data_IF_572378349481
#
_entry.id   IF_572378349481
#
_cell.length_a   1.000
_cell.length_b   1.000
_cell.length_c   1.000
_cell.angle_alpha   90.00
_cell.angle_beta   90.00
_cell.angle_gamma   90.00
#
_symmetry.space_group_name_H-M   'P 1'
#
loop_
_entity.id
_entity.type
_entity.pdbx_description
1 polymer ?
#
# COMPACT_ATOMS: atom_id res chain seq x y z
N UNK A 1 22.27 15.15 -36.15
CA UNK A 1 22.17 13.87 -35.41
C UNK A 1 20.92 14.19 -34.57
N UNK A 2 19.62 13.61 -34.83
CA UNK A 2 18.81 14.11 -34.11
C UNK A 2 18.97 13.53 -31.94
N UNK A 3 18.64 14.09 -31.34
CA UNK A 3 18.89 13.67 -30.07
C UNK A 3 17.38 13.74 -29.21
N UNK A 4 17.00 11.65 -29.65
CA UNK A 4 16.15 11.36 -28.78
C UNK A 4 15.53 11.86 -27.58
N UNK A 5 15.14 12.67 -27.10
CA UNK A 5 14.09 12.94 -25.54
C UNK A 5 13.42 11.87 -25.68
N UNK A 6 13.98 10.76 -25.15
CA UNK A 6 13.30 10.19 -24.31
C UNK A 6 12.09 10.62 -23.49
N UNK A 7 10.99 11.04 -23.72
CA UNK A 7 10.37 11.21 -22.65
C UNK A 7 9.79 10.28 -22.05
N UNK A 8 10.54 10.63 -20.52
CA UNK A 8 10.12 9.93 -19.23
C UNK A 8 8.54 10.30 -19.48
N UNK A 9 7.75 9.29 -19.61
CA UNK A 9 6.21 9.26 -19.50
C UNK A 9 5.88 8.80 -17.62
N UNK A 10 5.87 9.98 -17.09
CA UNK A 10 5.60 9.66 -15.44
C UNK A 10 4.57 8.91 -16.28
N UNK A 11 3.67 8.09 -15.20
CA UNK A 11 2.32 7.33 -14.74
C UNK A 11 1.35 8.70 -14.90
N UNK A 12 0.67 8.61 -16.37
CA UNK A 12 0.30 9.91 -16.45
C UNK A 12 -0.50 10.52 -15.44
N UNK A 13 -0.58 11.87 -15.11
CA UNK A 13 -1.29 11.88 -13.28
C UNK A 13 -2.40 11.66 -13.05
N UNK A 14 -3.40 11.46 -14.54
CA UNK A 14 -4.98 11.20 -14.61
C UNK A 14 -4.86 9.51 -13.76
N UNK A 15 -4.02 8.71 -14.13
CA UNK A 15 -3.94 7.45 -14.08
C UNK A 15 -3.72 6.99 -12.12
N UNK A 16 -3.11 7.64 -11.68
CA UNK A 16 -2.61 7.36 -10.63
C UNK A 16 -3.69 8.28 -9.71
N UNK A 17 -4.19 9.11 -10.15
CA UNK A 17 -5.17 10.28 -9.33
C UNK A 17 -6.81 8.94 -9.44
N UNK A 18 -6.38 8.46 -10.48
CA UNK A 18 -7.93 7.67 -10.83
C UNK A 18 -7.87 6.19 -9.64
N UNK A 19 -6.88 5.84 -9.59
CA UNK A 19 -6.33 4.89 -8.59
C UNK A 19 -6.57 5.37 -7.37
N UNK A 20 -6.07 6.64 -6.87
CA UNK A 20 -6.63 6.97 -5.83
C UNK A 20 -7.95 7.06 -5.26
N UNK A 21 -8.60 7.57 -6.40
CA UNK A 21 -9.97 8.04 -6.30
C UNK A 21 -11.08 6.78 -5.93
N UNK A 22 -10.60 5.91 -6.96
CA UNK A 22 -11.44 4.59 -7.15
C UNK A 22 -10.96 3.87 -5.71
N UNK A 23 -9.66 3.62 -5.68
CA UNK A 23 -9.63 3.02 -4.11
C UNK A 23 -10.50 3.51 -2.78
N UNK A 24 -10.51 5.00 -2.84
CA UNK A 24 -10.85 5.41 -1.03
C UNK A 24 -12.35 5.38 -1.69
N UNK A 25 -13.11 5.38 -2.76
CA UNK A 25 -14.26 5.28 -3.08
C UNK A 25 -14.65 3.57 -2.83
N UNK A 26 -14.14 2.77 -2.92
CA UNK A 26 -13.92 1.08 -2.84
C UNK A 26 -14.14 1.14 -1.11
N UNK A 27 -13.10 1.60 0.04
CA UNK A 27 -13.04 1.50 1.13
C UNK A 27 -13.86 2.12 1.82
N UNK A 28 -14.41 3.04 1.18
CA UNK A 28 -15.41 3.94 2.03
C UNK A 28 -17.40 3.06 1.66
N UNK A 29 -17.30 2.72 1.00
CA UNK A 29 -18.16 1.75 0.16
C UNK A 29 -18.11 0.50 1.02
N UNK A 30 -17.14 -0.12 1.40
CA UNK A 30 -17.04 -1.27 2.01
C UNK A 30 -17.20 -1.10 3.90
N UNK A 31 -16.55 0.29 3.88
CA UNK A 31 -16.60 0.47 5.25
C UNK A 31 -18.80 0.82 5.96
N UNK A 32 -19.40 1.31 4.29
CA UNK A 32 -20.52 1.89 5.18
C UNK A 32 -21.12 0.01 4.30
N UNK A 33 -21.30 -0.77 3.38
CA UNK A 33 -21.50 -1.67 3.35
C UNK A 33 -21.93 -2.48 4.60
N UNK A 34 -20.29 -2.64 5.01
CA UNK A 34 -20.20 -3.51 6.14
C UNK A 34 -20.78 -3.10 7.38
N UNK A 35 -20.90 -1.45 7.71
CA UNK A 35 -22.31 -1.11 8.83
C UNK A 35 -23.43 -1.20 8.80
N UNK A 36 -24.39 -1.65 7.00
CA UNK A 36 -25.43 -1.93 6.87
C UNK A 36 -25.71 -3.56 6.79
N UNK A 37 -25.05 -4.36 6.64
CA UNK A 37 -24.41 -5.72 6.47
C UNK A 37 -24.21 -6.35 8.37
N UNK A 38 -24.16 -5.59 9.13
CA UNK A 38 -23.46 -6.29 10.60
C UNK A 38 -24.35 -7.07 11.43
N UNK A 39 -25.47 -7.10 10.90
CA UNK A 39 -26.47 -8.40 11.43
C UNK A 39 -25.91 -10.15 10.60
N UNK A 40 -25.70 -9.73 9.74
CA UNK A 40 -25.32 -10.95 8.37
C UNK A 40 -23.73 -11.18 8.80
N UNK A 41 -23.04 -10.67 9.23
CA UNK A 41 -21.29 -10.96 9.72
C UNK A 41 -21.19 -11.39 10.86
N UNK A 42 -20.77 -12.61 11.39
CA UNK A 42 -19.82 -13.25 12.20
C UNK A 42 -18.71 -12.18 12.99
N UNK A 43 -18.01 -11.21 12.20
CA UNK A 43 -17.16 -10.33 12.68
C UNK A 43 -16.92 -9.24 11.73
N UNK A 44 -18.09 -7.96 12.26
CA UNK A 44 -18.13 -6.82 11.61
C UNK A 44 -16.95 -5.75 11.15
N UNK A 45 -16.27 -5.89 12.32
CA UNK A 45 -14.99 -5.14 12.59
C UNK A 45 -13.70 -5.53 11.96
N UNK A 46 -13.92 -7.27 11.52
CA UNK A 46 -12.67 -7.63 10.67
C UNK A 46 -12.40 -6.59 9.20
N UNK A 47 -13.86 -6.96 8.24
CA UNK A 47 -13.27 -5.83 6.88
C UNK A 47 -13.53 -4.19 6.95
N UNK A 48 -14.23 -4.01 8.03
CA UNK A 48 -14.16 -2.20 8.30
C UNK A 48 -13.09 -2.16 8.85
N UNK A 49 -11.94 -3.50 9.49
CA UNK A 49 -10.39 -2.56 10.09
C UNK A 49 -9.58 -2.62 8.81
N UNK A 50 -9.78 -3.52 8.15
CA UNK A 50 -9.19 -3.54 6.53
C UNK A 50 -9.52 -2.30 5.82
N UNK A 51 -10.71 -2.28 5.45
CA UNK A 51 -10.98 -0.94 4.80
C UNK A 51 -10.27 0.16 5.30
N UNK A 52 -10.36 0.64 6.34
CA UNK A 52 -10.24 1.48 7.36
C UNK A 52 -8.39 1.76 7.17
N UNK A 53 -7.44 0.79 7.04
CA UNK A 53 -6.33 0.72 6.78
C UNK A 53 -5.86 0.87 5.10
N UNK A 54 -6.88 0.27 4.54
CA UNK A 54 -6.79 0.71 3.21
C UNK A 54 -6.98 2.25 2.74
N UNK A 55 -7.76 3.04 3.66
CA UNK A 55 -8.24 4.62 4.13
C UNK A 55 -6.45 5.00 4.12
N UNK A 56 -6.07 4.99 5.47
CA UNK A 56 -5.46 5.30 5.80
C UNK A 56 -3.87 5.21 4.71
N UNK A 57 -3.83 4.05 4.40
CA UNK A 57 -2.48 3.91 3.28
C UNK A 57 -2.51 4.91 1.71
N UNK A 58 -3.75 4.54 1.16
CA UNK A 58 -4.17 5.36 0.41
C UNK A 58 -3.89 7.58 0.76
N UNK A 59 -4.70 7.86 1.94
CA UNK A 59 -3.86 9.12 2.19
C UNK A 59 -2.84 9.27 2.39
N UNK A 60 -1.69 8.14 2.84
CA UNK A 60 -0.59 8.42 2.61
C UNK A 60 0.14 8.40 1.40
N UNK A 61 -0.37 7.76 0.66
CA UNK A 61 0.01 7.39 -0.68
C UNK A 61 -0.15 8.82 -1.75
N UNK A 62 -1.44 9.68 -1.40
CA UNK A 62 -1.65 10.95 -2.11
C UNK A 62 -0.60 12.06 -1.54
N UNK A 63 -0.20 12.07 -0.05
CA UNK A 63 0.68 13.15 0.60
C UNK A 63 2.24 12.26 -0.17
N UNK A 64 2.38 11.20 -0.06
CA UNK A 64 3.81 11.17 -0.88
C UNK A 64 3.93 11.62 -2.01
N UNK A 65 2.79 10.99 -2.79
CA UNK A 65 2.61 11.95 -4.26
C UNK A 65 2.81 13.08 -4.21
N UNK A 66 2.44 14.14 -3.49
CA UNK A 66 1.36 15.35 -3.39
C UNK A 66 2.36 16.34 -4.44
N UNK A 67 2.08 18.01 -4.13
CA UNK A 67 2.84 18.59 -5.10
C UNK A 67 4.25 18.99 -4.90
N UNK A 68 5.27 19.29 -5.52
CA UNK A 68 6.56 19.00 -5.93
C UNK A 68 7.45 18.28 -6.82
N UNK A 69 8.16 18.44 -7.38
CA UNK A 69 8.90 17.02 -8.47
C UNK A 69 9.10 15.91 -7.96
N UNK A 70 8.87 14.83 -8.29
CA UNK A 70 8.12 13.64 -7.90
C UNK A 70 10.40 12.98 -8.11
N UNK A 71 10.21 13.46 -6.90
CA UNK A 71 11.84 12.47 -6.85
C UNK A 71 11.54 10.94 -6.63
N UNK A 72 12.50 9.94 -6.07
CA UNK A 72 12.65 8.74 -6.21
C UNK A 72 12.19 8.53 -5.23
N UNK A 73 12.08 9.14 -4.16
CA UNK A 73 11.83 8.55 -2.37
C UNK A 73 10.54 8.79 -2.16
N UNK A 74 9.96 9.97 -3.07
CA UNK A 74 8.16 9.98 -3.01
C UNK A 74 7.29 8.92 -3.78
N UNK A 75 8.35 8.98 -5.07
CA UNK A 75 7.32 7.60 -5.85
C UNK A 75 7.57 6.06 -5.04
N UNK A 76 8.79 6.02 -4.38
CA UNK A 76 8.54 4.34 -3.85
C UNK A 76 7.77 4.78 -2.53
N UNK A 77 7.75 5.26 -1.36
CA UNK A 77 6.36 5.89 -0.58
C UNK A 77 5.27 5.52 -0.95
N UNK A 78 5.12 6.41 -2.34
CA UNK A 78 3.68 6.59 -2.78
C UNK A 78 3.29 4.64 -3.26
N UNK A 79 4.24 4.05 -4.17
CA UNK A 79 4.47 2.70 -4.57
C UNK A 79 3.68 1.74 -2.94
N UNK A 80 4.66 2.42 -2.00
CA UNK A 80 4.80 0.92 -0.68
C UNK A 80 3.01 0.93 -0.38
N UNK A 81 2.85 2.53 -0.50
CA UNK A 81 1.41 2.60 0.29
C UNK A 81 0.43 2.13 -0.62
N UNK A 82 0.55 2.40 -2.00
CA UNK A 82 -0.13 2.04 -2.71
C UNK A 82 -0.79 0.49 -3.01
N UNK A 83 0.34 -0.53 -2.57
CA UNK A 83 0.41 -1.71 -2.35
C UNK A 83 -0.31 -2.49 -1.29
N UNK A 84 0.01 -1.64 0.01
CA UNK A 84 -0.40 -1.81 1.55
C UNK A 84 -1.92 -1.76 1.12
N UNK A 85 -2.53 -0.77 0.43
CA UNK A 85 -3.74 -0.11 0.09
C UNK A 85 -4.65 -1.20 -0.45
N UNK A 86 -3.71 -1.52 -1.99
CA UNK A 86 -4.65 -2.80 -2.44
C UNK A 86 -4.77 -4.44 -1.88
N UNK A 87 -3.84 -4.69 -1.20
CA UNK A 87 -3.80 -5.70 -0.32
C UNK A 87 -5.17 -5.59 0.94
N UNK A 88 -5.03 -4.85 1.39
CA UNK A 88 -6.06 -4.34 2.51
C UNK A 88 -7.35 -4.42 2.15
N UNK A 89 -7.93 -3.68 0.71
CA UNK A 89 -9.17 -3.74 -0.06
C UNK A 89 -9.13 -5.25 -0.58
N UNK A 90 -8.25 -5.57 -0.63
CA UNK A 90 -9.13 -7.31 -1.43
C UNK A 90 -9.16 -7.88 -0.29
N UNK A 91 -8.57 -7.66 0.82
CA UNK A 91 -8.67 -8.95 1.97
C UNK A 91 -9.87 -8.22 2.74
N UNK A 92 -10.61 -6.95 3.25
CA UNK A 92 -11.51 -6.53 3.22
C UNK A 92 -12.20 -7.05 2.56
N UNK A 93 -12.74 -7.32 1.25
CA UNK A 93 -13.62 -7.54 0.41
C UNK A 93 -13.71 -9.19 0.93
N UNK A 94 -12.74 -9.92 0.72
CA UNK A 94 -12.65 -11.00 1.22
C UNK A 94 -13.11 -11.40 2.38
N UNK A 95 -12.49 -10.79 3.52
CA UNK A 95 -13.50 -10.73 5.10
C UNK A 95 -14.51 -10.60 4.76
N UNK A 96 -15.26 -9.72 4.02
CA UNK A 96 -16.43 -9.54 4.27
C UNK A 96 -17.37 -10.68 3.37
N UNK A 97 -16.50 -11.64 2.65
CA UNK A 97 -17.19 -13.16 2.73
C UNK A 97 -17.49 -13.89 3.14
N UNK A 98 -15.76 -14.01 3.73
CA UNK A 98 -15.59 -15.08 4.73
C UNK A 98 -16.14 -15.32 6.52
N UNK A 99 -16.64 -13.80 7.00
CA UNK A 99 -17.46 -13.35 8.40
C UNK A 99 -18.74 -13.54 7.70
N UNK A 100 -19.44 -13.33 6.41
CA UNK A 100 -20.84 -13.59 6.54
C UNK A 100 -21.21 -15.30 6.79
N UNK A 101 -22.36 -15.13 8.08
CA UNK A 101 -23.19 -16.24 7.68
C UNK A 101 -23.16 -17.23 6.88
N UNK A 102 -22.69 -18.08 6.65
CA UNK A 102 -22.83 -19.00 5.81
C UNK A 102 -22.20 -18.99 4.43
N UNK A 103 -20.79 -18.32 5.05
CA UNK A 103 -19.37 -17.80 3.69
C UNK A 103 -19.70 -18.06 2.36
N UNK A 104 -19.71 -16.80 1.73
CA UNK A 104 -20.13 -16.69 -0.06
C UNK A 104 -18.31 -16.57 -0.35
N UNK A 105 -19.28 -16.66 -1.70
CA UNK A 105 -17.97 -17.05 -3.20
C UNK A 105 -16.40 -15.35 -2.97
N UNK A 106 -17.18 -14.94 -1.98
CA UNK A 106 -15.73 -13.65 -2.06
C UNK A 106 -14.99 -14.35 -1.00
N UNK A 107 -14.89 -15.33 -0.23
CA UNK A 107 -14.57 -15.70 0.94
C UNK A 107 -13.12 -16.07 0.31
N UNK A 108 -12.71 -16.75 -1.21
CA UNK A 108 -11.21 -16.79 -1.58
C UNK A 108 -10.63 -15.79 -1.77
N UNK A 109 -11.21 -14.66 -1.77
CA UNK A 109 -10.52 -12.61 -2.31
C UNK A 109 -9.59 -12.89 -0.80
N UNK A 110 -10.44 -13.56 0.74
CA UNK A 110 -9.75 -13.82 2.13
C UNK A 110 -8.45 -14.14 2.10
N UNK A 111 -8.40 -15.08 1.40
CA UNK A 111 -6.75 -15.59 1.61
C UNK A 111 -5.97 -15.24 0.07
N UNK A 112 -6.22 -14.49 -1.16
CA UNK A 112 -5.33 -14.25 -1.89
C UNK A 112 -5.38 -12.52 -1.38
N UNK A 113 -6.16 -11.69 0.05
CA UNK A 113 -5.68 -10.91 0.51
C UNK A 113 -4.82 -11.18 1.53
N UNK A 114 -4.63 -12.14 2.14
CA UNK A 114 -3.54 -12.54 3.49
C UNK A 114 -2.32 -12.56 2.61
N UNK A 115 -1.91 -13.41 1.34
CA UNK A 115 -1.04 -13.55 0.41
C UNK A 115 -0.64 -12.22 -0.20
N UNK A 116 -1.28 -11.18 -0.90
CA UNK A 116 -1.21 -10.01 -1.51
C UNK A 116 -0.59 -8.81 0.00
N UNK A 117 -0.93 -8.64 1.65
CA UNK A 117 -0.60 -8.19 2.27
C UNK A 117 0.71 -8.63 2.67
N UNK A 118 0.87 -10.08 3.18
CA UNK A 118 2.39 -10.31 2.72
C UNK A 118 3.48 -9.99 1.93
N UNK A 119 3.03 -10.04 1.08
CA UNK A 119 3.71 -9.48 -0.18
C UNK A 119 3.78 -8.04 -0.58
N UNK A 120 3.03 -7.34 -0.14
CA UNK A 120 2.82 -5.77 -0.01
C UNK A 120 3.78 -5.26 1.42
N UNK A 121 3.66 -5.79 1.93
CA UNK A 121 4.27 -5.32 3.51
C UNK A 121 5.98 -5.71 3.21
N UNK A 122 6.41 -7.13 2.64
CA UNK A 122 7.66 -6.76 1.81
C UNK A 122 8.60 -5.72 0.87
N UNK A 123 7.28 -5.60 -0.24
CA UNK A 123 7.48 -4.97 -0.89
C UNK A 123 7.68 -3.13 -0.29
N UNK A 124 6.90 -2.96 0.14
CA UNK A 124 6.86 -1.82 1.47
C UNK A 124 7.97 -1.43 1.92
N UNK A 125 8.56 -2.91 2.95
CA UNK A 125 9.81 -2.65 3.37
C UNK A 125 11.31 -2.48 2.76
N UNK A 126 10.87 -2.44 1.40
CA UNK A 126 12.25 -2.50 0.34
C UNK A 126 11.90 -1.10 -0.27
N UNK A 127 10.83 -0.73 -0.31
CA UNK A 127 10.69 1.18 -0.96
C UNK A 127 10.57 2.15 -0.04
N UNK A 128 10.62 1.43 1.47
CA UNK A 128 10.74 2.59 2.60
C UNK A 128 12.33 2.42 2.83
N UNK A 129 12.93 1.43 2.78
CA UNK A 129 14.44 1.39 2.64
C UNK A 129 15.31 2.27 1.43
N UNK A 130 14.20 2.44 0.12
CA UNK A 130 15.05 3.30 -1.24
C UNK A 130 14.60 4.33 -0.66
N UNK A 131 13.15 4.97 -0.54
CA UNK A 131 12.82 6.30 0.19
C UNK A 131 13.71 6.95 1.08
N UNK A 132 13.99 6.58 2.24
CA UNK A 132 15.35 6.43 3.58
C UNK A 132 16.57 6.79 2.77
N UNK A 133 16.74 5.64 1.82
CA UNK A 133 18.21 5.53 1.37
C UNK A 133 17.99 7.11 0.16
N UNK A 134 17.10 7.44 -0.15
CA UNK A 134 17.26 8.26 -1.17
C UNK A 134 16.95 9.99 -0.82
N UNK A 135 16.78 9.95 0.80
CA UNK A 135 16.44 10.97 1.35
C UNK A 135 17.62 11.45 2.18
N UNK A 136 18.80 10.58 2.55
CA UNK A 136 19.86 10.70 2.82
C UNK A 136 20.94 11.49 1.86
N UNK A 137 20.75 10.49 0.70
CA UNK A 137 21.76 10.94 -0.24
C UNK A 137 21.31 12.35 -1.01
N UNK A 138 20.31 12.76 -0.79
CA UNK A 138 19.64 14.07 -1.17
C UNK A 138 20.13 15.02 -0.21
N UNK A 139 21.04 14.93 1.04
CA UNK A 139 21.53 15.75 1.63
C UNK A 139 22.68 15.83 2.11
N UNK A 140 23.46 14.47 2.20
CA UNK A 140 24.94 13.84 2.07
C UNK A 140 25.34 13.80 1.35
N UNK A 141 27.02 14.42 0.72
CA UNK A 141 28.11 14.02 0.02
C UNK A 141 28.10 12.82 0.21
N UNK A 142 27.92 11.51 1.11
CA UNK A 142 28.61 10.36 1.45
C UNK A 142 27.47 9.53 0.78
N UNK A 143 27.64 9.00 -0.45
CA UNK A 143 27.06 7.75 -1.49
C UNK A 143 26.80 6.44 -0.48
N UNK A 144 27.91 6.38 0.49
CA UNK A 144 28.23 4.78 1.80
C UNK A 144 26.87 5.18 2.42
N UNK A 145 26.83 6.21 3.36
CA UNK A 145 25.77 6.45 4.38
C UNK A 145 24.18 6.40 3.75
N UNK A 146 23.93 7.21 2.60
CA UNK A 146 22.42 6.83 1.91
C UNK A 146 22.57 5.42 1.46
N UNK A 147 23.36 4.36 1.37
CA UNK A 147 23.17 3.15 1.20
C UNK A 147 22.84 2.54 2.47
N UNK A 148 24.09 2.76 3.28
CA UNK A 148 23.83 2.13 4.35
C UNK A 148 22.28 1.81 5.24
N UNK A 149 22.19 3.47 5.35
CA UNK A 149 20.57 4.04 6.08
C UNK A 149 19.38 3.13 5.20
N UNK A 150 19.58 2.93 3.41
CA UNK A 150 18.53 2.81 3.39
C UNK A 150 18.22 0.98 3.71
N UNK A 151 19.54 0.59 3.55
CA UNK A 151 19.54 -0.99 3.26
C UNK A 151 19.09 -1.02 4.91
N UNK A 152 19.67 -0.79 5.93
CA UNK A 152 19.26 -0.47 7.34
C UNK A 152 17.81 -0.31 7.80
N UNK A 153 17.46 0.71 7.14
CA UNK A 153 15.98 0.60 7.20
C UNK A 153 14.93 -0.25 6.28
N UNK A 154 15.38 -0.57 5.41
CA UNK A 154 14.92 -1.70 4.49
C UNK A 154 15.15 -3.29 5.79
N UNK A 155 16.04 -3.55 5.96
CA UNK A 155 16.16 -4.99 7.09
C UNK A 155 15.31 -4.91 8.03
N UNK A 156 15.49 -3.82 8.39
CA UNK A 156 14.78 -3.46 9.68
C UNK A 156 13.00 -3.61 9.41
N UNK A 157 12.53 -2.82 8.87
CA UNK A 157 11.13 -3.30 8.08
C UNK A 157 11.06 -4.77 7.95
N UNK A 158 12.03 -5.44 6.56
CA UNK A 158 11.92 -7.01 6.96
C UNK A 158 11.70 -7.55 8.15
N UNK A 159 13.07 -7.49 8.78
CA UNK A 159 12.70 -8.13 10.20
C UNK A 159 10.91 -7.76 10.93
N UNK A 160 11.16 -6.42 11.20
CA UNK A 160 9.15 -6.40 10.66
C UNK A 160 7.87 -7.33 10.72
N UNK A 161 8.51 -7.35 9.33
CA UNK A 161 7.32 -7.79 8.63
C UNK A 161 7.90 -9.72 8.97
N UNK A 162 8.92 -10.29 9.14
CA UNK A 162 8.92 -11.36 9.48
C UNK A 162 8.46 -11.43 10.95
N UNK A 163 8.56 -10.55 12.16
CA UNK A 163 8.10 -11.01 13.03
C UNK A 163 6.06 -11.14 12.77
N UNK A 164 5.70 -10.50 12.33
CA UNK A 164 4.28 -9.95 12.07
C UNK A 164 3.83 -11.57 11.37
N UNK A 165 4.78 -11.67 10.35
CA UNK A 165 4.00 -13.23 9.86
C UNK A 165 4.32 -14.36 10.45
N UNK A 166 5.34 -14.43 10.72
CA UNK A 166 6.14 -15.64 11.81
C UNK A 166 5.82 -16.08 13.27
N UNK A 167 4.66 -15.24 13.60
CA UNK A 167 4.38 -15.17 15.26
C UNK A 167 2.86 -16.17 15.02
#
# INVERSE_FOLDING_TARGET
MASTSATSRSLAPGAFRAILILGLAGAVALIIVSFIAASNLEDPFHPRFHAGSAVAMLVLAWLAAGRGPATLARRALATAFLLMATAFLVEGVGGFGFDHHGRNALAVAHDLGLGLTALSMLAAAALIGVATGSFIGARSSSRGLSVLVGAGAGLLGLLFVKTMIGM
#
